data_IF_558227582444
#
_entry.id   IF_558227582444
#
_cell.length_a   1.000
_cell.length_b   1.000
_cell.length_c   1.000
_cell.angle_alpha   90.00
_cell.angle_beta   90.00
_cell.angle_gamma   90.00
#
_symmetry.space_group_name_H-M   'P 1'
#
loop_
_entity.id
_entity.type
_entity.pdbx_description
1 polymer ?
#
# COMPACT_ATOMS: atom_id res chain seq x y z
N UNK A 1 9.72 -18.46 14.04
CA UNK A 1 8.44 -19.27 13.46
C UNK A 1 8.19 -18.39 12.66
N UNK A 2 8.20 -18.56 11.26
CA UNK A 2 8.03 -17.38 10.31
C UNK A 2 6.03 -17.49 9.89
N UNK A 3 5.76 -16.39 10.67
CA UNK A 3 4.29 -16.00 10.11
C UNK A 3 4.34 -16.28 8.59
N UNK A 4 3.40 -16.63 7.92
CA UNK A 4 2.64 -16.88 7.05
C UNK A 4 2.29 -15.58 6.44
N UNK A 5 2.44 -15.00 5.05
CA UNK A 5 2.44 -13.87 5.11
C UNK A 5 1.37 -14.23 3.77
N UNK A 6 0.77 -15.05 3.51
CA UNK A 6 -0.48 -15.42 2.65
C UNK A 6 -1.54 -14.57 3.35
N UNK A 7 -2.61 -14.39 1.91
CA UNK A 7 -3.55 -13.53 2.25
C UNK A 7 -3.65 -11.76 2.92
N UNK A 8 -2.62 -11.64 2.66
CA UNK A 8 -2.42 -9.81 3.42
C UNK A 8 -2.60 -9.51 1.92
N UNK A 9 -3.35 -8.45 1.87
CA UNK A 9 -3.79 -7.34 1.23
C UNK A 9 -3.65 -5.94 1.05
N UNK A 10 -3.79 -5.42 -0.07
CA UNK A 10 -4.25 -3.89 0.21
C UNK A 10 -5.52 -3.23 -0.68
N UNK A 11 -5.44 -2.32 -0.76
CA UNK A 11 -6.35 -1.41 -1.78
C UNK A 11 -5.81 -0.39 -1.86
N UNK A 12 -5.67 -0.33 -3.52
CA UNK A 12 -5.25 1.29 -3.82
C UNK A 12 -5.91 1.63 -4.99
N UNK A 13 -5.60 2.90 -5.94
CA UNK A 13 -6.27 3.29 -6.71
C UNK A 13 -5.81 2.79 -8.02
N UNK A 14 -6.64 2.74 -9.30
CA UNK A 14 -6.73 1.93 -10.40
C UNK A 14 -5.65 3.48 -10.98
N UNK A 15 -4.44 2.69 -11.59
CA UNK A 15 -3.54 3.66 -12.70
C UNK A 15 -3.87 3.57 -14.12
N UNK A 16 -4.75 3.00 -14.52
CA UNK A 16 -5.23 2.42 -15.65
C UNK A 16 -6.44 3.13 -15.81
N UNK A 17 -7.42 3.29 -14.42
CA UNK A 17 -8.62 3.67 -14.64
C UNK A 17 -9.24 4.38 -13.30
N UNK A 18 -9.57 5.88 -13.78
CA UNK A 18 -9.85 6.95 -13.01
C UNK A 18 -11.06 6.35 -12.12
N UNK A 19 -10.87 6.40 -11.14
CA UNK A 19 -12.14 6.03 -10.15
C UNK A 19 -12.21 4.57 -9.58
N UNK A 20 -11.12 3.62 -10.36
CA UNK A 20 -11.67 2.07 -9.90
C UNK A 20 -10.30 2.26 -8.89
N UNK A 21 -10.55 0.89 -8.23
CA UNK A 21 -9.72 0.53 -7.36
C UNK A 21 -9.21 -0.70 -7.52
N UNK A 22 -7.85 -1.44 -7.22
CA UNK A 22 -7.56 -2.61 -6.79
C UNK A 22 -7.04 -2.76 -6.19
N UNK A 23 -7.82 -4.34 -5.77
CA UNK A 23 -7.14 -5.45 -4.74
C UNK A 23 -6.01 -5.97 -5.03
N UNK A 24 -5.22 -5.77 -4.15
CA UNK A 24 -3.61 -6.66 -4.54
C UNK A 24 -3.94 -7.76 -3.49
N UNK A 25 -3.50 -9.25 -3.43
CA UNK A 25 -3.47 -10.36 -2.65
C UNK A 25 -2.41 -10.96 -2.93
N UNK A 26 -1.22 -11.72 -1.14
CA UNK A 26 -0.59 -12.57 -1.98
C UNK A 26 -0.93 -13.75 -1.63
N UNK A 27 -0.45 -14.79 -2.43
CA UNK A 27 -0.93 -15.65 -2.64
C UNK A 27 0.43 -16.73 -2.14
N UNK A 28 1.49 -16.17 -1.83
CA UNK A 28 2.77 -17.13 -1.82
C UNK A 28 3.47 -16.88 -0.58
N UNK A 29 4.07 -17.83 0.20
CA UNK A 29 5.29 -18.14 0.89
C UNK A 29 6.31 -18.31 0.43
N UNK A 30 7.35 -16.90 0.48
CA UNK A 30 8.47 -16.83 0.20
C UNK A 30 9.59 -15.71 0.92
N UNK A 31 10.24 -16.30 2.34
CA UNK A 31 11.53 -15.33 2.99
C UNK A 31 12.28 -14.90 1.85
N UNK A 32 12.10 -13.54 1.22
CA UNK A 32 13.15 -12.92 1.69
C UNK A 32 12.91 -11.50 1.03
N UNK A 33 13.49 -10.27 2.37
CA UNK A 33 13.04 -8.97 1.95
C UNK A 33 13.41 -8.46 0.72
N UNK A 34 11.40 -8.21 0.46
CA UNK A 34 11.03 -7.16 -0.21
C UNK A 34 10.60 -6.04 1.50
N UNK A 35 11.21 -5.09 0.96
CA UNK A 35 11.38 -3.56 1.40
C UNK A 35 9.92 -3.60 1.48
N UNK A 36 8.47 -3.82 2.39
CA UNK A 36 7.13 -3.18 2.34
C UNK A 36 6.98 -1.33 2.30
N UNK A 37 7.48 -1.33 0.70
CA UNK A 37 7.58 -0.25 0.04
C UNK A 37 6.50 0.02 -0.43
N UNK A 38 5.06 0.75 -0.98
CA UNK A 38 4.49 1.29 -1.73
C UNK A 38 4.74 1.15 -2.88
N UNK A 39 5.62 1.24 -3.34
CA UNK A 39 6.08 1.07 -4.78
C UNK A 39 6.45 -0.14 -4.95
N UNK A 40 6.62 -1.13 -4.62
CA UNK A 40 7.08 -2.76 -4.12
C UNK A 40 5.32 -3.40 -4.85
N UNK A 41 4.43 -2.84 -4.41
CA UNK A 41 2.94 -2.98 -4.88
C UNK A 41 2.49 -2.47 -6.12
N UNK A 42 3.15 -1.58 -6.25
CA UNK A 42 2.74 -1.12 -7.40
C UNK A 42 3.79 -1.44 -8.89
N UNK A 43 4.97 -1.51 -8.91
CA UNK A 43 5.92 -1.88 -9.75
C UNK A 43 5.22 -3.34 -10.32
N UNK A 44 4.56 -3.35 -11.28
CA UNK A 44 4.42 -3.96 -12.57
C UNK A 44 5.95 -3.69 -13.25
N UNK A 45 6.70 -4.23 -12.47
CA UNK A 45 7.77 -4.73 -13.33
C UNK A 45 7.52 -6.20 -14.28
N UNK A 46 7.34 -5.67 -15.60
CA UNK A 46 6.97 -7.25 -16.63
C UNK A 46 7.60 -8.21 -16.87
N UNK A 47 8.72 -8.73 -15.86
CA UNK A 47 9.48 -9.94 -16.45
C UNK A 47 10.10 -10.35 -14.97
N UNK A 48 9.34 -11.15 -14.09
CA UNK A 48 9.54 -12.73 -13.03
C UNK A 48 8.73 -13.18 -13.14
N UNK A 49 8.97 -14.52 -13.72
CA UNK A 49 7.71 -15.75 -13.75
C UNK A 49 7.22 -16.59 -12.92
N UNK A 50 6.97 -15.54 -11.50
CA UNK A 50 6.28 -16.19 -10.14
C UNK A 50 4.97 -14.84 -9.93
N UNK A 51 3.81 -14.70 -10.52
CA UNK A 51 2.78 -13.86 -9.89
C UNK A 51 2.62 -14.25 -8.75
N UNK A 52 3.21 -13.78 -7.56
CA UNK A 52 3.01 -14.55 -6.47
C UNK A 52 1.81 -13.16 -5.73
N UNK A 53 0.92 -12.13 -6.66
CA UNK A 53 0.54 -11.11 -6.08
C UNK A 53 -0.79 -11.08 -7.36
N UNK A 54 -2.01 -11.47 -7.03
CA UNK A 54 -3.07 -11.41 -7.29
C UNK A 54 -3.80 -9.90 -7.11
N UNK A 55 -4.23 -9.37 -8.46
CA UNK A 55 -4.59 -8.12 -8.72
C UNK A 55 -5.94 -8.09 -9.49
N UNK A 56 -6.65 -7.87 -8.19
CA UNK A 56 -8.25 -7.76 -8.64
C UNK A 56 -8.72 -6.79 -9.10
N UNK A 57 -9.83 -5.87 -9.88
CA UNK A 57 -10.06 -4.86 -10.26
C UNK A 57 -11.34 -4.31 -9.75
N UNK A 58 -11.16 -4.22 -8.92
CA UNK A 58 -13.00 -3.07 -8.40
C UNK A 58 -13.20 -2.30 -8.51
N UNK A 59 -14.55 -2.38 -9.91
CA UNK A 59 -15.09 -1.05 -10.60
C UNK A 59 -16.14 -0.34 -9.64
N UNK A 60 -15.49 1.23 -9.47
CA UNK A 60 -17.26 1.73 -9.09
C UNK A 60 -17.81 2.47 -9.55
N UNK A 61 -19.21 1.44 -9.63
CA UNK A 61 -20.63 1.97 -10.03
C UNK A 61 -21.16 2.97 -9.36
N UNK A 62 -21.92 4.07 -9.94
CA UNK A 62 -22.73 4.82 -9.47
C UNK A 62 -23.77 5.24 -10.84
N UNK A 63 -24.77 4.46 -10.50
CA UNK A 63 -26.18 4.08 -11.04
C UNK A 63 -27.09 5.46 -10.73
N UNK A 64 -26.96 6.18 -9.70
CA UNK A 64 -27.74 7.30 -9.01
C UNK A 64 -26.64 8.30 -8.40
N UNK A 65 -26.96 9.80 -8.48
CA UNK A 65 -26.20 10.63 -7.40
C UNK A 65 -25.72 9.75 -5.84
N UNK A 66 -26.75 9.61 -5.19
CA UNK A 66 -26.43 9.21 -3.99
C UNK A 66 -25.78 7.31 -3.77
N UNK A 67 -26.12 6.59 -4.87
CA UNK A 67 -25.55 5.39 -4.58
C UNK A 67 -24.06 4.76 -5.34
N UNK A 68 -23.82 4.63 -4.82
CA UNK A 68 -22.05 4.57 -4.91
C UNK A 68 -21.82 2.64 -4.93
N UNK A 69 -21.93 1.50 -5.59
CA UNK A 69 -21.91 0.54 -5.12
C UNK A 69 -20.09 0.03 -6.42
N UNK A 70 -19.83 -1.32 -5.41
CA UNK A 70 -18.30 -1.60 -5.46
C UNK A 70 -18.62 -2.98 -6.92
N UNK A 71 -18.25 -3.14 -7.80
CA UNK A 71 -18.02 -4.48 -8.25
C UNK A 71 -16.67 -5.04 -8.61
N UNK A 72 -16.44 -6.77 -8.12
CA UNK A 72 -15.02 -7.36 -8.35
C UNK A 72 -15.79 -8.15 -9.22
N UNK A 73 -14.75 -8.56 -9.78
CA UNK A 73 -15.56 -10.15 -10.78
C UNK A 73 -17.31 -9.70 -11.34
N UNK A 74 -18.05 -10.69 -10.59
CA UNK A 74 -19.38 -11.06 -10.95
C UNK A 74 -20.00 -10.51 -9.21
N UNK A 75 -19.48 -10.42 -8.38
CA UNK A 75 -19.99 -9.57 -7.11
C UNK A 75 -19.75 -8.35 -7.44
N UNK A 76 -21.16 -7.62 -6.18
CA UNK A 76 -21.83 -6.32 -6.15
C UNK A 76 -21.83 -6.20 -4.34
N UNK A 77 -21.04 -5.39 -4.11
CA UNK A 77 -20.66 -4.60 -2.78
C UNK A 77 -21.49 -3.41 -2.47
N UNK A 78 -21.94 -2.68 -1.82
CA UNK A 78 -22.67 -1.47 -1.04
C UNK A 78 -21.50 -0.99 -1.03
N UNK A 79 -20.24 -1.10 -0.37
CA UNK A 79 -18.76 -0.14 -0.01
C UNK A 79 -17.72 -1.47 0.11
N UNK A 80 -16.89 -1.08 0.11
CA UNK A 80 -15.40 -1.78 -0.03
C UNK A 80 -15.27 -2.50 1.53
N UNK A 81 -15.68 -1.80 2.75
CA UNK A 81 -15.47 -2.76 3.42
C UNK A 81 -16.22 -4.21 3.97
N UNK A 82 -17.87 -3.95 2.86
CA UNK A 82 -18.82 -5.02 2.94
C UNK A 82 -17.89 -6.18 2.05
N UNK A 83 -17.20 -5.38 0.87
CA UNK A 83 -16.10 -6.53 -0.12
C UNK A 83 -15.06 -7.44 0.52
N UNK A 84 -14.67 -6.44 1.37
CA UNK A 84 -13.17 -6.79 1.99
C UNK A 84 -13.87 -8.11 2.55
N UNK A 85 -14.77 -7.43 3.87
CA UNK A 85 -15.10 -8.37 5.25
C UNK A 85 -15.94 -9.63 4.57
N UNK A 86 -16.49 -10.32 3.16
CA UNK A 86 -16.91 -10.98 2.40
C UNK A 86 -16.12 -12.03 1.99
N UNK A 87 -14.68 -11.42 1.41
CA UNK A 87 -13.78 -12.40 1.05
C UNK A 87 -12.58 -12.39 1.87
N UNK A 88 -13.41 -12.25 3.65
CA UNK A 88 -12.62 -12.94 4.43
C UNK A 88 -12.64 -14.28 4.53
N UNK A 89 -13.83 -14.95 4.02
CA UNK A 89 -14.26 -16.05 4.17
C UNK A 89 -14.55 -16.95 3.23
N UNK A 90 -14.36 -15.85 1.73
CA UNK A 90 -14.17 -16.51 0.65
C UNK A 90 -13.21 -16.35 0.19
N UNK A 91 -12.70 -17.65 -1.08
CA UNK A 91 -11.50 -17.61 -1.42
C UNK A 91 -12.10 -16.25 -2.82
N UNK A 92 -11.12 -15.76 -3.38
CA UNK A 92 -10.94 -15.43 -4.42
C UNK A 92 -10.01 -16.02 -5.63
N UNK A 93 -9.30 -15.79 -5.74
CA UNK A 93 -8.56 -17.43 -6.26
C UNK A 93 -7.87 -18.92 -5.46
N UNK A 94 -7.02 -18.32 -4.51
CA UNK A 94 -6.18 -19.28 -4.17
C UNK A 94 -6.36 -18.99 -2.25
N UNK A 95 -6.44 -17.89 -2.01
CA UNK A 95 -6.42 -17.86 -0.70
C UNK A 95 -7.54 -16.63 -0.38
N UNK A 96 -8.16 -16.83 0.89
CA UNK A 96 -8.91 -15.21 1.50
C UNK A 96 -8.24 -14.39 2.02
N UNK A 97 -8.49 -13.29 2.04
CA UNK A 97 -8.26 -12.17 3.30
C UNK A 97 -7.67 -12.64 4.29
N UNK A 98 -6.63 -12.33 4.60
CA UNK A 98 -6.23 -12.32 6.16
C UNK A 98 -6.28 -11.25 6.92
N UNK A 99 -5.09 -10.40 6.69
CA UNK A 99 -5.12 -9.17 7.02
C UNK A 99 -4.19 -7.90 6.04
N UNK A 100 -5.08 -6.75 6.37
CA UNK A 100 -4.06 -5.45 5.47
C UNK A 100 -3.09 -5.77 5.95
N UNK A 101 -2.16 -5.20 4.52
CA UNK A 101 -0.47 -5.11 4.36
C UNK A 101 -0.75 -3.88 5.73
N UNK A 102 0.57 -3.96 6.24
CA UNK A 102 0.78 -2.99 7.23
C UNK A 102 1.88 -2.00 6.40
N UNK A 103 1.34 -1.18 6.22
CA UNK A 103 2.59 0.23 5.56
C UNK A 103 3.80 0.44 6.63
N UNK A 104 4.72 -0.20 6.29
CA UNK A 104 6.35 -0.40 6.85
C UNK A 104 6.69 0.99 7.21
N UNK A 105 6.19 1.63 8.18
CA UNK A 105 6.92 2.75 8.61
C UNK A 105 8.42 2.68 8.92
N UNK A 106 9.29 3.59 8.10
CA UNK A 106 10.45 3.24 8.36
C UNK A 106 11.26 4.67 9.64
N UNK A 107 11.69 4.74 10.25
CA UNK A 107 11.14 5.65 11.27
C UNK A 107 13.26 5.45 11.69
N UNK A 108 13.63 6.74 11.18
CA UNK A 108 15.02 7.51 11.08
C UNK A 108 15.77 8.32 12.38
N UNK A 109 16.45 8.10 12.76
CA UNK A 109 16.92 9.26 13.86
C UNK A 109 17.98 10.01 13.26
N UNK A 110 17.89 11.05 13.34
CA UNK A 110 18.61 11.99 13.32
C UNK A 110 19.78 11.93 13.87
N UNK A 111 20.89 12.48 13.25
CA UNK A 111 22.41 12.07 13.84
C UNK A 111 23.16 13.33 14.45
N UNK A 112 22.35 14.59 13.33
CA UNK A 112 22.92 16.17 13.69
C UNK A 112 21.38 16.28 13.52
N UNK A 113 21.91 18.01 13.74
CA UNK A 113 20.83 19.45 13.72
C UNK A 113 20.95 19.58 12.19
N UNK A 114 19.66 19.92 11.58
CA UNK A 114 19.21 20.41 10.38
C UNK A 114 18.24 21.73 10.68
N UNK A 115 18.74 23.24 10.15
CA UNK A 115 17.99 23.95 10.27
C UNK A 115 17.09 24.12 8.19
N UNK A 116 17.15 23.21 7.82
CA UNK A 116 16.86 23.94 6.52
C UNK A 116 18.03 24.31 5.22
N UNK A 117 17.89 24.50 4.55
CA UNK A 117 18.85 25.30 3.19
C UNK A 117 18.31 25.98 3.22
N UNK A 118 16.83 26.26 3.68
CA UNK A 118 16.25 27.80 2.75
C UNK A 118 14.90 27.74 2.33
N UNK A 119 14.72 26.15 1.62
CA UNK A 119 13.80 25.89 0.56
C UNK A 119 12.59 25.53 1.12
N UNK A 120 11.67 26.37 1.06
CA UNK A 120 10.31 25.36 1.97
C UNK A 120 9.75 24.03 1.74
N UNK A 121 10.56 23.42 0.96
CA UNK A 121 10.16 21.79 1.17
C UNK A 121 11.23 21.18 1.50
N UNK A 122 12.73 21.61 2.18
CA UNK A 122 13.08 21.35 2.97
C UNK A 122 12.47 20.97 5.11
N UNK A 123 12.37 20.06 5.49
CA UNK A 123 12.27 19.78 6.86
C UNK A 123 13.24 19.68 7.84
N UNK A 124 13.34 21.34 8.41
CA UNK A 124 14.35 21.13 9.31
C UNK A 124 14.07 20.29 11.06
N UNK A 125 15.50 19.42 11.53
CA UNK A 125 14.99 18.55 11.99
C UNK A 125 15.98 18.89 13.48
N UNK A 126 15.92 17.80 14.35
CA UNK A 126 17.32 18.29 15.75
C UNK A 126 17.50 16.70 15.76
N UNK A 127 19.32 16.88 16.36
CA UNK A 127 19.45 15.79 16.58
C UNK A 127 18.81 14.92 17.38
N UNK A 128 18.56 13.62 17.40
CA UNK A 128 17.99 12.30 18.00
C UNK A 128 16.37 12.49 17.67
N UNK A 129 16.22 13.52 16.58
CA UNK A 129 14.36 13.75 16.18
C UNK A 129 14.42 12.14 16.28
N UNK A 130 13.25 11.73 16.19
CA UNK A 130 12.93 10.47 14.66
C UNK A 130 11.56 11.01 14.02
N UNK A 131 12.63 10.64 12.36
CA UNK A 131 11.69 11.19 11.65
C UNK A 131 11.25 9.85 10.49
N UNK A 132 9.62 9.68 10.14
CA UNK A 132 9.17 8.76 9.51
C UNK A 132 9.40 9.11 8.03
N UNK A 133 10.65 7.63 7.66
CA UNK A 133 11.11 7.92 6.05
C UNK A 133 9.65 7.63 5.36
N UNK A 134 9.05 8.93 4.13
CA UNK A 134 8.17 8.98 2.93
C UNK A 134 8.38 8.12 1.89
N UNK A 135 9.45 8.41 1.93
CA UNK A 135 9.88 8.17 -0.11
C UNK A 135 11.75 8.12 0.14
N UNK A 136 12.33 7.19 -1.01
CA UNK A 136 13.80 7.07 -1.02
C UNK A 136 13.79 7.62 -2.90
N UNK A 137 13.02 8.55 -3.07
CA UNK A 137 13.25 9.04 -4.43
C UNK A 137 14.11 9.46 -4.68
N UNK A 138 15.48 9.82 -3.80
CA UNK A 138 17.02 10.44 -4.07
C UNK A 138 18.06 9.43 -3.95
N UNK A 139 19.27 9.23 -3.99
CA UNK A 139 20.65 8.64 -3.32
C UNK A 139 20.60 9.38 -2.33
N UNK A 140 20.77 10.77 -1.52
CA UNK A 140 21.17 11.79 -0.74
C UNK A 140 20.19 12.45 -0.34
N UNK A 141 18.80 12.97 -0.86
CA UNK A 141 17.51 13.16 0.00
C UNK A 141 16.63 12.35 -0.03
N UNK A 142 15.77 12.39 0.90
CA UNK A 142 14.54 11.69 1.40
C UNK A 142 13.72 11.70 1.59
N UNK A 143 12.46 12.23 1.25
CA UNK A 143 11.25 12.01 1.67
C UNK A 143 10.76 11.86 2.79
N UNK A 144 11.16 12.76 4.17
CA UNK A 144 10.23 11.82 5.94
C UNK A 144 9.54 13.25 5.96
N UNK A 145 8.71 12.81 7.56
CA UNK A 145 7.74 13.44 8.27
C UNK A 145 8.34 13.21 9.59
N UNK A 146 8.23 14.85 10.09
CA UNK A 146 8.50 14.56 11.73
C UNK A 146 7.16 14.15 12.45
N UNK A 147 7.24 14.59 13.90
CA UNK A 147 6.34 13.71 14.35
C UNK A 147 4.95 15.25 14.75
N UNK A 148 5.27 16.37 14.16
CA UNK A 148 4.40 17.35 13.49
C UNK A 148 3.54 17.49 12.58
N UNK A 149 4.13 16.44 11.60
CA UNK A 149 3.22 15.98 10.20
C UNK A 149 3.94 16.77 9.54
N UNK A 150 4.86 17.79 9.60
CA UNK A 150 5.38 18.30 8.35
C UNK A 150 6.07 17.21 7.41
#
# INVERSE_FOLDING_TARGET
MSENETGVFLVRNSTTIVGDLVLCVRSSEMLHSFVDDMHSFICLLPNREDNKVSHYIINKIQPSADQTRFRIGDQMFPDVPALLNFYKLHYLDTTPLIRPASKRVEKVRARYDFEGSGDSDDLPFRKNEVLTVISKDEDQWWTARNSLGQ
#
